data_IF_388680090231
#
_entry.id   IF_388680090231
#
_cell.length_a   1.000
_cell.length_b   1.000
_cell.length_c   1.000
_cell.angle_alpha   90.00
_cell.angle_beta   90.00
_cell.angle_gamma   90.00
#
_symmetry.space_group_name_H-M   'P 1'
#
loop_
_entity.id
_entity.type
_entity.pdbx_description
1 polymer ?
#
# COMPACT_ATOMS: atom_id res chain seq x y z
N UNK A 1 -23.41 14.87 -4.86
CA UNK A 1 -23.39 15.06 -3.79
C UNK A 1 -24.11 14.32 -2.58
N UNK A 2 -25.44 13.46 -3.00
CA UNK A 2 -26.17 12.52 -2.87
C UNK A 2 -25.32 11.17 -1.81
N UNK A 3 -23.98 11.13 -2.32
CA UNK A 3 -23.47 9.70 -1.81
C UNK A 3 -22.66 10.20 -0.69
N UNK A 4 -21.48 11.42 -0.98
CA UNK A 4 -20.95 11.86 0.57
C UNK A 4 -21.97 11.93 1.74
N UNK A 5 -23.22 12.41 1.33
CA UNK A 5 -24.28 12.78 2.32
C UNK A 5 -24.77 11.31 3.13
N UNK A 6 -25.05 10.35 2.19
CA UNK A 6 -25.17 9.13 2.62
C UNK A 6 -24.12 8.51 3.89
N UNK A 7 -22.64 8.45 2.69
CA UNK A 7 -21.66 7.77 3.82
C UNK A 7 -21.27 8.35 4.87
N UNK A 8 -21.58 10.20 5.59
CA UNK A 8 -21.69 10.32 6.36
C UNK A 8 -22.76 10.46 7.48
N UNK A 9 -24.06 10.20 7.19
CA UNK A 9 -25.01 9.67 7.73
C UNK A 9 -24.47 7.77 8.27
N UNK A 10 -24.44 6.86 7.65
CA UNK A 10 -23.90 5.85 7.76
C UNK A 10 -22.82 5.89 9.03
N UNK A 11 -21.78 7.08 8.50
CA UNK A 11 -20.50 6.91 9.38
C UNK A 11 -20.60 7.21 11.32
N UNK A 12 -22.36 8.32 11.11
CA UNK A 12 -22.39 8.66 12.05
C UNK A 12 -23.39 7.60 12.60
N UNK A 13 -24.00 7.06 12.42
CA UNK A 13 -24.98 5.54 12.85
C UNK A 13 -23.74 4.84 13.48
N UNK A 14 -23.11 4.35 12.75
CA UNK A 14 -21.97 3.69 12.96
C UNK A 14 -21.11 4.17 14.48
N UNK A 15 -20.33 4.79 14.45
CA UNK A 15 -19.48 5.61 15.07
C UNK A 15 -20.77 5.55 16.91
N UNK A 16 -21.66 6.18 16.65
CA UNK A 16 -22.69 6.14 17.71
C UNK A 16 -23.06 4.63 18.01
N UNK A 17 -22.89 3.73 17.91
CA UNK A 17 -22.96 2.49 18.42
C UNK A 17 -21.67 1.40 18.82
N UNK A 18 -20.79 2.48 18.19
CA UNK A 18 -19.06 1.86 18.97
C UNK A 18 -19.41 1.79 20.47
N UNK A 19 -19.52 0.58 21.40
CA UNK A 19 -18.93 0.77 23.00
C UNK A 19 -17.15 0.79 22.67
N UNK A 20 -16.62 1.26 24.14
CA UNK A 20 -15.59 1.43 24.48
C UNK A 20 -14.31 0.15 24.47
N UNK A 21 -15.53 -0.90 24.00
CA UNK A 21 -14.43 -2.21 23.66
C UNK A 21 -14.40 -2.25 21.89
N UNK A 22 -15.10 -1.85 21.03
CA UNK A 22 -15.09 -1.99 20.23
C UNK A 22 -13.77 -0.57 19.29
N UNK A 23 -13.75 0.50 20.19
CA UNK A 23 -12.84 1.63 20.19
C UNK A 23 -11.60 0.95 20.18
N UNK A 24 -11.39 -0.05 21.18
CA UNK A 24 -10.24 -0.61 22.10
C UNK A 24 -9.65 -1.89 20.50
N UNK A 25 -10.56 -2.37 20.06
CA UNK A 25 -10.30 -2.78 18.97
C UNK A 25 -9.96 -2.55 17.52
N UNK A 26 -10.73 -1.20 17.29
CA UNK A 26 -10.12 -0.66 16.22
C UNK A 26 -9.18 0.18 16.58
N UNK A 27 -8.48 0.23 17.91
CA UNK A 27 -6.78 0.62 18.10
C UNK A 27 -6.07 -0.73 18.22
N UNK A 28 -6.41 -1.60 18.49
CA UNK A 28 -5.54 -2.94 18.45
C UNK A 28 -5.27 -3.07 16.58
N UNK A 29 -6.13 -2.90 15.93
CA UNK A 29 -6.29 -2.89 14.48
C UNK A 29 -5.52 -1.80 13.87
N UNK A 30 -5.53 -0.95 14.68
CA UNK A 30 -4.54 -0.24 14.15
C UNK A 30 -2.67 -0.45 13.94
N UNK A 31 -2.56 -0.98 15.33
CA UNK A 31 -1.33 -1.18 15.65
C UNK A 31 -0.99 -2.23 14.88
N UNK A 32 -1.31 -3.33 14.68
CA UNK A 32 -1.55 -4.57 13.72
C UNK A 32 -0.98 -3.66 12.29
N UNK A 33 -1.89 -2.49 11.72
CA UNK A 33 -1.86 -2.29 10.58
C UNK A 33 -0.10 -1.36 10.62
N UNK A 34 -0.03 -0.39 11.47
CA UNK A 34 1.73 -0.05 11.74
C UNK A 34 2.75 -1.07 11.79
N UNK A 35 2.27 -2.52 12.16
CA UNK A 35 3.12 -3.16 12.08
C UNK A 35 3.30 -3.80 10.93
N UNK A 36 2.64 -3.72 9.80
CA UNK A 36 2.75 -4.35 8.89
C UNK A 36 3.33 -3.68 7.97
N UNK A 37 3.86 -2.43 8.16
CA UNK A 37 4.94 -1.50 7.41
C UNK A 37 6.47 -1.51 8.05
N UNK A 38 5.80 -2.13 9.49
CA UNK A 38 7.30 -1.50 10.06
C UNK A 38 8.53 -3.32 9.83
N UNK A 39 7.27 -3.91 10.41
CA UNK A 39 7.91 -5.83 10.87
C UNK A 39 8.71 -6.26 9.01
N UNK A 40 7.95 -6.27 8.19
CA UNK A 40 7.96 -6.88 7.15
C UNK A 40 9.57 -5.87 6.68
N UNK A 41 9.69 -4.90 6.94
CA UNK A 41 10.70 -3.88 6.51
C UNK A 41 11.92 -4.06 6.93
N UNK A 42 11.96 -4.35 8.38
CA UNK A 42 13.22 -5.22 9.33
C UNK A 42 13.89 -6.01 8.71
N UNK A 43 12.58 -7.46 8.24
CA UNK A 43 13.05 -8.45 7.81
C UNK A 43 13.28 -8.65 7.07
N UNK A 44 13.05 -7.61 5.80
CA UNK A 44 13.67 -7.49 4.33
C UNK A 44 15.13 -7.01 4.65
N UNK A 45 15.44 -5.57 5.67
CA UNK A 45 16.75 -5.28 5.46
C UNK A 45 17.64 -6.44 5.83
N UNK A 46 17.19 -6.95 7.10
CA UNK A 46 17.97 -8.61 7.76
C UNK A 46 18.33 -9.43 6.55
N UNK A 47 17.65 -9.45 5.84
CA UNK A 47 18.12 -10.00 4.34
C UNK A 47 17.25 -12.15 4.58
N UNK A 48 16.09 -12.16 5.10
CA UNK A 48 15.56 -13.23 5.40
C UNK A 48 15.07 -13.32 3.99
N UNK A 49 15.00 -12.67 3.16
CA UNK A 49 14.33 -13.30 1.57
C UNK A 49 15.34 -12.84 0.69
N UNK A 50 16.16 -12.38 0.71
CA UNK A 50 17.11 -12.14 -0.40
C UNK A 50 18.20 -11.43 0.15
N UNK A 51 19.38 -12.69 -0.39
CA UNK A 51 20.93 -11.77 0.03
C UNK A 51 21.22 -10.71 -0.42
N UNK A 52 20.94 -10.04 -1.55
CA UNK A 52 21.07 -8.37 -1.81
C UNK A 52 19.95 -7.70 -2.06
N UNK A 53 19.68 -6.64 -1.19
CA UNK A 53 18.86 -6.10 -0.69
C UNK A 53 18.82 -4.86 -1.46
N UNK A 54 17.58 -4.50 -2.01
CA UNK A 54 17.31 -2.62 -2.76
C UNK A 54 16.92 -1.86 -1.53
N UNK A 55 17.77 -0.81 -2.13
CA UNK A 55 17.18 0.28 -1.10
C UNK A 55 17.57 1.41 -2.28
N UNK A 56 16.50 3.13 -2.10
CA UNK A 56 15.19 2.06 -1.13
C UNK A 56 14.47 1.40 -1.98
N UNK A 57 13.74 1.05 -0.73
CA UNK A 57 12.22 -0.08 -1.19
C UNK A 57 10.93 0.15 -0.59
N UNK A 58 10.23 0.33 -1.46
CA UNK A 58 8.68 0.82 -1.09
C UNK A 58 7.85 -0.48 -0.06
N UNK A 59 6.86 -0.30 0.34
CA UNK A 59 5.97 -1.53 1.24
C UNK A 59 5.97 -2.40 0.51
N UNK A 60 5.31 -1.88 -0.54
CA UNK A 60 4.91 -3.24 -1.89
C UNK A 60 6.27 -3.94 -1.97
N UNK A 61 7.39 -3.24 -2.53
CA UNK A 61 8.77 -4.37 -2.94
C UNK A 61 8.74 -5.11 -1.94
N UNK A 62 9.02 -4.74 -0.86
CA UNK A 62 9.37 -5.93 0.44
C UNK A 62 8.71 -6.74 0.64
N UNK A 63 7.20 -6.98 0.66
CA UNK A 63 6.56 -7.58 0.67
C UNK A 63 6.10 -9.24 -0.27
N UNK A 64 6.98 -8.78 -1.22
CA UNK A 64 6.83 -9.19 -2.87
C UNK A 64 7.40 -11.16 -2.06
N UNK A 65 7.78 -11.34 -1.16
CA UNK A 65 8.21 -13.09 -0.77
C UNK A 65 8.88 -13.25 0.07
N UNK A 66 9.10 -14.00 0.65
CA UNK A 66 10.30 -14.81 1.53
C UNK A 66 9.19 -14.86 3.02
N UNK A 67 10.21 -14.67 4.06
CA UNK A 67 9.71 -14.15 5.24
C UNK A 67 8.93 -12.94 5.74
N UNK A 68 9.52 -11.49 4.91
CA UNK A 68 9.17 -10.33 5.48
C UNK A 68 7.20 -10.36 4.64
N UNK A 69 6.87 -11.00 3.38
CA UNK A 69 5.87 -11.28 2.91
C UNK A 69 4.96 -11.84 3.79
N UNK A 70 5.53 -13.22 4.28
CA UNK A 70 4.62 -13.92 5.57
C UNK A 70 3.95 -13.02 6.55
N UNK A 71 4.84 -12.48 7.01
CA UNK A 71 5.05 -11.23 7.72
C UNK A 71 3.58 -10.37 7.86
N UNK A 72 3.77 -9.75 6.82
CA UNK A 72 2.87 -8.48 6.42
C UNK A 72 2.07 -9.34 6.32
N UNK A 73 1.56 -10.68 5.90
CA UNK A 73 -0.02 -10.94 5.35
C UNK A 73 -0.38 -11.43 6.53
N UNK A 74 0.07 -11.94 7.84
CA UNK A 74 -0.47 -12.30 9.34
C UNK A 74 -0.83 -11.17 10.09
N UNK A 75 0.06 -9.75 9.88
CA UNK A 75 -0.58 -8.78 10.80
C UNK A 75 -1.32 -8.30 10.25
N UNK A 76 -1.37 -7.93 8.52
CA UNK A 76 -2.59 -7.50 7.76
C UNK A 76 -4.02 -8.22 7.87
N UNK A 77 -3.45 -9.61 8.16
CA UNK A 77 -5.17 -10.32 8.46
C UNK A 77 -5.67 -10.16 9.65
N UNK A 78 -4.78 -10.11 10.72
CA UNK A 78 -5.05 -9.97 12.26
C UNK A 78 -5.57 -8.60 12.22
N UNK A 79 -5.03 -7.47 11.68
CA UNK A 79 -5.75 -6.20 10.99
C UNK A 79 -6.98 -6.25 10.98
N UNK A 80 -7.23 -6.87 9.88
CA UNK A 80 -8.11 -6.98 9.13
C UNK A 80 -9.57 -7.63 9.96
N UNK A 81 -8.85 -9.03 10.73
CA UNK A 81 -10.09 -9.73 11.29
C UNK A 81 -10.87 -8.85 12.96
N UNK A 82 -9.46 -7.74 13.81
CA UNK A 82 -9.83 -6.98 14.37
C UNK A 82 -11.03 -6.17 14.01
N UNK A 83 -10.88 -5.13 12.74
CA UNK A 83 -11.84 -4.52 11.93
C UNK A 83 -13.19 -5.19 11.31
N UNK A 84 -12.70 -6.25 11.04
CA UNK A 84 -14.44 -6.89 10.52
C UNK A 84 -15.33 -7.48 11.65
N UNK A 85 -14.45 -7.97 12.70
CA UNK A 85 -15.70 -8.23 13.96
C UNK A 85 -16.48 -6.52 14.52
N UNK A 86 -15.87 -5.86 14.49
CA UNK A 86 -16.21 -4.26 15.19
C UNK A 86 -17.47 -3.98 13.87
N UNK A 87 -16.89 -4.39 12.45
CA UNK A 87 -17.98 -4.16 11.63
C UNK A 87 -19.04 -5.04 11.41
N UNK A 88 -18.83 -6.02 11.86
CA UNK A 88 -19.73 -7.05 11.69
C UNK A 88 -20.97 -7.12 12.98
N UNK A 89 -20.49 -6.24 14.18
CA UNK A 89 -21.33 -6.39 15.66
C UNK A 89 -21.81 -5.47 15.37
N UNK A 90 -21.26 -3.46 14.98
CA UNK A 90 -21.70 -2.29 15.20
C UNK A 90 -22.06 -1.82 13.84
N UNK A 91 -21.63 -2.42 12.88
CA UNK A 91 -22.14 -2.01 11.49
C UNK A 91 -23.46 -2.51 10.74
N UNK A 92 -24.24 -1.27 9.47
CA UNK A 92 -25.28 -1.86 9.07
C UNK A 92 -24.84 -2.88 8.02
N UNK A 93 -25.55 -3.12 7.10
CA UNK A 93 -25.38 -4.52 6.20
C UNK A 93 -24.61 -3.85 4.90
N UNK A 94 -24.67 -2.43 4.93
CA UNK A 94 -23.43 -1.46 3.83
C UNK A 94 -22.15 -1.42 4.34
N UNK A 95 -22.17 -1.35 6.00
CA UNK A 95 -20.57 -1.54 6.12
C UNK A 95 -19.93 -3.06 6.12
N UNK A 96 -20.65 -3.87 6.76
CA UNK A 96 -20.42 -5.18 6.67
C UNK A 96 -20.06 -5.49 4.72
N UNK A 97 -20.87 -5.42 3.80
CA UNK A 97 -20.15 -5.09 2.56
C UNK A 97 -19.13 -4.54 2.12
N UNK A 98 -19.18 -3.35 2.44
CA UNK A 98 -17.80 -2.19 2.32
C UNK A 98 -16.62 -3.00 2.85
N UNK A 99 -17.00 -3.57 4.06
CA UNK A 99 -15.52 -4.22 4.46
C UNK A 99 -15.29 -5.06 4.07
N UNK A 100 -15.94 -6.17 3.90
CA UNK A 100 -15.83 -7.32 2.80
C UNK A 100 -15.06 -6.95 1.60
N UNK A 101 -16.01 -6.25 1.05
CA UNK A 101 -15.07 -5.67 -0.61
C UNK A 101 -14.00 -4.94 -0.50
N UNK A 102 -13.47 -4.13 0.73
CA UNK A 102 -11.97 -3.62 0.73
C UNK A 102 -11.47 -4.69 1.12
N UNK A 103 -11.32 -5.75 2.37
CA UNK A 103 -10.63 -6.74 2.36
C UNK A 103 -10.53 -7.27 0.79
N UNK A 104 -11.16 -8.24 0.34
CA UNK A 104 -11.55 -8.88 -0.81
C UNK A 104 -10.13 -7.93 -1.87
N UNK A 105 -10.37 -6.36 -2.15
CA UNK A 105 -9.61 -5.87 -2.85
C UNK A 105 -8.26 -5.78 -2.40
N UNK A 106 -8.08 -5.99 -1.11
CA UNK A 106 -6.87 -6.04 -0.47
C UNK A 106 -6.08 -7.09 -0.56
N UNK A 107 -6.71 -8.33 -0.75
CA UNK A 107 -6.15 -9.49 -0.75
C UNK A 107 -5.92 -9.73 -2.48
N UNK A 108 -6.68 -9.17 -3.30
CA UNK A 108 -6.51 -9.57 -4.41
C UNK A 108 -4.93 -8.68 -4.51
N UNK A 109 -4.95 -7.83 -4.32
CA UNK A 109 -4.08 -6.76 -4.81
C UNK A 109 -2.63 -6.69 -3.80
N UNK A 110 -2.49 -7.92 -3.04
CA UNK A 110 -1.88 -7.95 -1.66
C UNK A 110 -1.06 -9.15 -1.93
N UNK A 111 -1.77 -10.24 -1.70
CA UNK A 111 -1.89 -11.74 -1.89
C UNK A 111 -1.93 -12.55 -3.75
N UNK A 112 -2.64 -12.29 -4.15
CA UNK A 112 -2.79 -13.27 -5.38
C UNK A 112 -2.20 -11.91 -6.60
N UNK A 113 -2.30 -10.82 -6.79
CA UNK A 113 -2.01 -10.08 -8.06
C UNK A 113 -0.63 -9.21 -7.00
N UNK A 114 0.83 -9.54 -7.36
CA UNK A 114 1.76 -8.97 -6.34
C UNK A 114 2.21 -8.44 -7.44
N UNK A 115 2.90 -7.40 -7.20
CA UNK A 115 3.50 -6.40 -8.93
C UNK A 115 4.80 -7.05 -8.69
N UNK A 116 5.09 -7.04 -10.12
CA UNK A 116 6.55 -7.77 -10.75
C UNK A 116 6.22 -9.20 -11.00
N UNK A 117 4.60 -9.15 -11.12
CA UNK A 117 4.72 -11.31 -11.19
C UNK A 117 4.38 -10.80 -12.52
N UNK A 118 3.91 -10.27 -13.76
CA UNK A 118 3.41 -10.24 -15.12
C UNK A 118 2.61 -9.47 -15.19
N UNK A 119 2.58 -8.42 -16.77
CA UNK A 119 1.68 -7.84 -17.09
C UNK A 119 0.29 -7.59 -17.00
N UNK A 120 -0.47 -8.48 -16.74
CA UNK A 120 -1.89 -8.82 -16.68
C UNK A 120 -1.71 -8.57 -14.76
N UNK A 121 -1.01 -9.49 -14.00
CA UNK A 121 -1.01 -9.16 -13.01
C UNK A 121 -0.66 -7.84 -12.17
N UNK A 122 0.20 -6.97 -12.82
CA UNK A 122 0.22 -5.62 -12.35
C UNK A 122 -0.60 -5.24 -12.41
N UNK A 123 -1.10 -4.99 -13.80
CA UNK A 123 -2.58 -4.28 -14.54
C UNK A 123 -4.19 -4.88 -13.34
N UNK A 124 -4.12 -6.04 -13.02
CA UNK A 124 -4.91 -6.02 -11.93
C UNK A 124 -4.76 -5.62 -10.57
N UNK A 125 -3.39 -5.52 -10.53
CA UNK A 125 -2.73 -4.88 -8.79
C UNK A 125 -2.81 -3.27 -8.82
N UNK A 126 -2.42 -2.31 -10.15
CA UNK A 126 -2.94 -1.10 -10.25
C UNK A 126 -4.42 -0.39 -9.91
N UNK A 127 -5.22 -1.51 -10.67
CA UNK A 127 -6.63 -1.49 -10.85
C UNK A 127 -7.01 -1.53 -9.59
N UNK A 128 -6.63 -2.70 -8.62
CA UNK A 128 -7.21 -2.99 -7.36
C UNK A 128 -6.38 -2.01 -6.19
N UNK A 129 -5.17 -1.76 -6.28
CA UNK A 129 -4.68 -1.03 -5.87
C UNK A 129 -5.23 0.29 -5.61
N UNK A 130 -5.70 1.05 -6.95
CA UNK A 130 -6.32 2.31 -6.66
C UNK A 130 -7.91 2.18 -5.95
N UNK A 131 -8.61 1.51 -6.48
CA UNK A 131 -9.73 1.18 -5.91
C UNK A 131 -9.78 1.08 -4.24
N UNK A 132 -8.78 0.09 -3.54
CA UNK A 132 -8.23 0.13 -2.24
C UNK A 132 -8.22 1.62 -1.71
N UNK A 133 -7.10 2.32 -2.31
CA UNK A 133 -7.32 3.84 -2.11
C UNK A 133 -8.14 4.79 -2.41
N UNK A 134 -9.49 4.03 -2.90
CA UNK A 134 -10.91 5.03 -2.89
C UNK A 134 -11.33 4.35 -1.84
N UNK A 135 -11.33 2.95 -1.51
CA UNK A 135 -11.63 2.92 -0.21
C UNK A 135 -11.34 3.13 0.89
N UNK A 136 -9.85 3.92 0.98
CA UNK A 136 -9.60 4.73 2.44
C UNK A 136 -10.11 6.19 2.29
N UNK A 137 -10.49 6.53 1.22
CA UNK A 137 -11.27 7.77 1.25
C UNK A 137 -11.92 7.62 1.83
N UNK A 138 -13.11 6.43 1.35
CA UNK A 138 -14.85 6.11 1.78
C UNK A 138 -14.22 6.06 3.61
N UNK A 139 -13.89 5.53 4.04
CA UNK A 139 -13.40 4.79 5.68
C UNK A 139 -12.86 6.10 6.15
N UNK A 140 -12.07 7.00 5.37
CA UNK A 140 -12.13 8.95 6.33
C UNK A 140 -13.50 9.22 6.66
N UNK A 141 -14.27 9.19 5.47
CA UNK A 141 -15.44 9.84 5.65
C UNK A 141 -16.07 9.52 6.81
N UNK A 142 -16.58 7.88 6.72
CA UNK A 142 -17.43 7.09 7.52
C UNK A 142 -16.44 7.03 9.17
N UNK A 143 -15.32 7.02 9.44
CA UNK A 143 -14.67 7.07 10.58
C UNK A 143 -14.53 8.81 10.77
N UNK A 144 -14.89 9.88 10.34
CA UNK A 144 -14.53 11.22 10.93
C UNK A 144 -13.53 11.58 11.11
N UNK A 145 -12.41 11.00 10.21
CA UNK A 145 -10.94 11.06 10.23
C UNK A 145 -10.50 13.20 10.68
N UNK A 146 -9.73 13.11 11.31
CA UNK A 146 -9.08 14.60 11.18
C UNK A 146 -8.69 14.62 9.92
N UNK A 147 -8.58 16.49 9.57
CA UNK A 147 -7.97 16.78 8.50
C UNK A 147 -6.63 16.56 8.28
N UNK A 148 -5.53 16.76 9.80
CA UNK A 148 -4.80 16.43 8.88
C UNK A 148 -4.18 14.94 8.24
N UNK A 149 -4.72 13.99 8.64
CA UNK A 149 -4.14 12.82 8.22
C UNK A 149 -4.73 12.40 6.48
N UNK A 150 -6.44 12.99 6.52
CA UNK A 150 -6.59 12.94 5.00
C UNK A 150 -5.45 13.81 4.30
N UNK A 151 -5.36 14.98 4.79
CA UNK A 151 -4.52 16.19 3.55
C UNK A 151 -2.92 15.22 3.75
N UNK A 152 -2.22 15.02 4.66
CA UNK A 152 -1.27 13.99 4.70
C UNK A 152 -1.44 12.85 3.60
N UNK A 153 -2.33 12.14 3.76
CA UNK A 153 -2.75 10.98 2.96
C UNK A 153 -2.84 11.51 1.00
N UNK A 154 -3.13 12.78 0.95
CA UNK A 154 -3.88 13.16 -0.30
C UNK A 154 -2.45 13.77 -1.23
N UNK A 155 -1.54 14.65 -0.28
CA UNK A 155 -0.67 15.23 -0.29
C UNK A 155 0.54 13.87 -0.50
N UNK A 156 0.69 12.99 0.19
CA UNK A 156 1.43 11.82 -0.02
C UNK A 156 1.00 11.23 -1.51
N UNK A 157 -0.20 10.76 -1.69
CA UNK A 157 -0.78 10.49 -2.81
C UNK A 157 -0.36 10.54 -3.78
N UNK A 158 -0.03 12.28 -4.28
CA UNK A 158 -0.16 13.24 -5.03
C UNK A 158 1.48 13.41 -5.45
N UNK A 159 2.26 13.31 -4.66
CA UNK A 159 3.51 13.21 -4.28
C UNK A 159 4.32 11.92 -5.45
N UNK A 160 3.78 10.92 -4.59
CA UNK A 160 4.15 9.54 -4.95
C UNK A 160 3.64 9.49 -6.48
N UNK A 161 2.30 9.36 -6.68
CA UNK A 161 2.19 9.83 -8.24
C UNK A 161 3.23 10.73 -9.26
N UNK A 162 3.50 11.60 -8.99
CA UNK A 162 4.37 12.97 -9.07
C UNK A 162 6.03 12.02 -9.67
N UNK A 163 6.32 11.56 -8.09
CA UNK A 163 7.13 10.76 -8.29
C UNK A 163 7.39 9.85 -9.21
N UNK A 164 6.49 8.89 -8.98
CA UNK A 164 6.24 7.71 -10.44
C UNK A 164 5.91 8.22 -12.12
N UNK A 165 5.52 9.02 -12.15
CA UNK A 165 5.40 9.79 -13.29
C UNK A 165 6.64 10.27 -14.05
N UNK A 166 7.73 11.21 -13.27
CA UNK A 166 9.12 11.53 -13.65
C UNK A 166 9.88 10.38 -13.67
N UNK A 167 9.97 9.20 -12.69
CA UNK A 167 10.73 8.43 -13.01
C UNK A 167 9.97 7.67 -14.57
N UNK A 168 9.13 6.93 -14.62
CA UNK A 168 8.55 6.55 -15.67
C UNK A 168 9.01 7.79 -16.87
N UNK A 169 8.92 8.76 -17.18
CA UNK A 169 9.19 9.75 -18.09
C UNK A 169 10.78 9.80 -18.73
N UNK A 170 11.51 9.88 -17.59
CA UNK A 170 13.24 9.36 -17.34
C UNK A 170 13.57 8.20 -18.31
N UNK A 171 12.74 7.09 -17.87
CA UNK A 171 12.63 5.56 -18.69
C UNK A 171 12.66 5.67 -19.65
N UNK A 172 11.95 6.05 -19.95
CA UNK A 172 11.29 6.31 -21.49
C UNK A 172 12.28 7.48 -22.32
N UNK A 173 12.84 8.28 -21.76
CA UNK A 173 13.89 9.17 -22.50
C UNK A 173 15.31 8.43 -22.88
N UNK A 174 15.30 7.42 -21.90
CA UNK A 174 16.64 6.63 -21.74
C UNK A 174 16.55 5.25 -22.31
N UNK A 175 15.81 4.80 -22.72
CA UNK A 175 15.03 3.22 -23.47
C UNK A 175 15.93 2.23 -22.21
N UNK A 176 15.03 2.50 -20.92
CA UNK A 176 15.39 1.90 -19.79
C UNK A 176 14.99 0.92 -20.04
N UNK A 177 13.90 0.49 -20.60
CA UNK A 177 12.61 -0.33 -21.07
C UNK A 177 12.18 -1.00 -22.57
N UNK A 178 13.40 -0.65 -23.11
CA UNK A 178 13.31 -0.84 -24.42
C UNK A 178 13.04 -2.55 -25.13
N UNK A 179 13.83 -3.12 -23.68
CA UNK A 179 13.52 -4.64 -23.82
C UNK A 179 12.19 -4.95 -23.17
N UNK A 180 11.51 -5.67 -24.23
CA UNK A 180 10.11 -6.12 -23.55
C UNK A 180 10.65 -7.18 -22.49
N UNK A 181 10.64 -6.67 -21.24
CA UNK A 181 10.31 -7.78 -20.41
C UNK A 181 9.61 -9.08 -21.08
N UNK A 182 9.86 -9.93 -21.97
CA UNK A 182 9.45 -10.95 -21.87
C UNK A 182 8.92 -11.74 -21.21
N UNK A 183 8.04 -12.37 -21.14
CA UNK A 183 6.85 -12.67 -19.91
C UNK A 183 7.69 -14.22 -19.42
N UNK A 184 8.97 -14.42 -20.19
CA UNK A 184 9.84 -15.43 -19.66
C UNK A 184 11.11 -15.08 -19.06
N UNK A 185 10.84 -13.57 -18.98
CA UNK A 185 12.41 -13.01 -18.72
C UNK A 185 11.79 -12.65 -16.47
N UNK A 186 10.71 -12.72 -16.64
CA UNK A 186 10.23 -12.91 -14.69
C UNK A 186 10.39 -14.30 -14.51
N UNK A 187 11.80 -14.63 -14.34
CA UNK A 187 12.56 -16.11 -13.80
C UNK A 187 12.08 -15.51 -12.41
N UNK A 188 11.40 -16.92 -11.22
CA UNK A 188 11.21 -16.84 -9.94
C UNK A 188 12.46 -16.03 -8.88
N UNK A 189 13.72 -16.05 -10.08
CA UNK A 189 14.87 -15.38 -9.03
C UNK A 189 15.09 -13.95 -9.23
N UNK A 190 14.27 -13.07 -8.57
CA UNK A 190 14.05 -11.72 -8.56
C UNK A 190 15.75 -11.06 -8.66
N UNK A 191 16.95 -11.52 -8.10
CA UNK A 191 18.26 -11.45 -8.09
C UNK A 191 18.45 -10.82 -9.64
N UNK A 192 17.94 -11.37 -10.47
CA UNK A 192 19.03 -11.71 -11.96
C UNK A 192 17.82 -9.93 -12.61
N UNK A 193 17.33 -9.73 -11.98
CA UNK A 193 16.15 -8.48 -12.91
C UNK A 193 17.09 -6.86 -12.23
N UNK A 194 17.18 -7.12 -10.91
CA UNK A 194 18.08 -6.33 -10.21
C UNK A 194 19.49 -6.09 -10.56
N UNK A 195 19.87 -6.94 -10.95
CA UNK A 195 21.27 -6.91 -11.50
C UNK A 195 20.90 -6.24 -12.86
N UNK A 196 20.48 -6.65 -13.82
CA UNK A 196 20.45 -5.94 -15.12
C UNK A 196 19.88 -4.54 -15.13
N UNK A 197 19.12 -3.92 -13.98
CA UNK A 197 18.33 -2.82 -13.87
C UNK A 197 19.44 -1.72 -13.48
N UNK A 198 20.60 -2.18 -12.55
CA UNK A 198 21.75 -1.46 -12.25
C UNK A 198 22.73 -1.35 -12.85
N UNK A 199 23.05 -2.84 -14.17
CA UNK A 199 24.01 -2.73 -15.20
C UNK A 199 23.30 -1.76 -15.82
N UNK A 200 22.32 -1.42 -16.38
CA UNK A 200 21.81 -0.19 -17.06
C UNK A 200 21.87 1.03 -16.64
N UNK A 201 21.72 1.10 -15.44
CA UNK A 201 22.00 2.60 -14.62
C UNK A 201 22.90 3.04 -14.55
N UNK A 202 24.04 1.51 -14.62
CA UNK A 202 25.79 2.31 -14.53
C UNK A 202 25.87 2.95 -15.48
N UNK A 203 25.26 2.52 -17.01
CA UNK A 203 25.56 3.42 -18.34
C UNK A 203 25.60 4.52 -18.40
N UNK A 204 24.45 5.13 -17.17
CA UNK A 204 23.73 6.39 -17.70
C UNK A 204 24.55 7.35 -16.90
N UNK A 205 24.31 8.81 -17.01
CA UNK A 205 24.96 9.95 -16.50
C UNK A 205 24.65 10.03 -15.13
N UNK A 206 25.73 10.21 -14.59
CA UNK A 206 25.87 10.43 -12.64
C UNK A 206 24.12 10.99 -12.34
N UNK A 207 24.04 12.41 -13.04
CA UNK A 207 23.10 13.37 -12.91
C UNK A 207 21.62 12.67 -13.03
N UNK A 208 21.03 11.61 -13.93
CA UNK A 208 20.11 11.45 -14.65
C UNK A 208 19.61 9.83 -13.49
N UNK A 209 21.43 9.31 -13.29
CA UNK A 209 21.10 8.42 -11.77
C UNK A 209 20.91 8.53 -10.62
N UNK A 210 21.60 9.62 -10.49
CA UNK A 210 21.26 10.18 -8.63
C UNK A 210 19.67 11.24 -9.23
N UNK A 211 18.87 11.23 -9.88
CA UNK A 211 17.64 11.60 -10.53
C UNK A 211 16.84 10.38 -10.34
N UNK A 212 16.63 9.18 -11.02
CA UNK A 212 16.39 8.03 -10.64
C UNK A 212 16.13 7.62 -8.89
N UNK A 213 16.90 7.48 -8.75
CA UNK A 213 17.75 7.37 -6.78
C UNK A 213 16.95 8.27 -6.13
N UNK A 214 16.72 9.41 -6.22
CA UNK A 214 15.58 10.82 -5.73
C UNK A 214 14.36 10.23 -5.87
N UNK A 215 13.82 9.57 -7.29
CA UNK A 215 12.27 9.38 -7.79
C UNK A 215 12.10 8.36 -6.43
N UNK A 216 12.96 7.16 -6.71
CA UNK A 216 12.56 6.09 -5.66
C UNK A 216 12.60 6.57 -4.57
N UNK A 217 13.90 7.15 -3.44
CA UNK A 217 13.63 7.77 -2.13
C UNK A 217 12.50 8.31 -2.16
N UNK A 218 11.65 9.22 -3.02
CA UNK A 218 9.70 10.00 -2.74
C UNK A 218 9.17 8.93 -2.68
N UNK A 219 9.20 7.78 -3.60
CA UNK A 219 7.85 7.08 -3.88
C UNK A 219 8.11 6.09 -2.29
N UNK A 220 9.21 5.41 -2.36
CA UNK A 220 9.44 4.75 -0.99
C UNK A 220 8.73 6.06 0.29
N UNK A 221 9.21 6.65 0.76
CA UNK A 221 9.16 8.05 1.53
C UNK A 221 7.47 8.21 1.44
N UNK A 222 6.75 8.71 0.02
CA UNK A 222 5.29 9.22 0.24
C UNK A 222 5.14 8.08 0.28
N UNK A 223 5.29 6.52 0.10
CA UNK A 223 3.98 5.05 -0.01
C UNK A 223 3.81 5.33 1.88
N UNK A 224 4.73 5.32 2.41
CA UNK A 224 5.19 5.00 4.21
C UNK A 224 4.56 6.03 4.44
N UNK A 225 4.29 6.82 3.93
CA UNK A 225 3.25 8.86 4.51
C UNK A 225 2.12 8.23 4.48
N UNK A 226 1.79 7.47 2.95
CA UNK A 226 0.65 7.60 2.69
C UNK A 226 -0.29 6.55 3.15
N UNK A 227 0.37 5.33 3.87
CA UNK A 227 -0.22 4.40 4.53
C UNK A 227 0.28 4.78 6.06
N UNK A 228 1.08 5.21 7.04
CA UNK A 228 0.89 6.00 8.11
C UNK A 228 -0.49 6.92 8.47
N UNK A 229 -0.82 7.60 7.59
CA UNK A 229 -1.80 8.38 8.00
C UNK A 229 -2.82 8.00 7.59
N UNK A 230 -3.05 6.75 6.97
CA UNK A 230 -4.16 6.25 6.81
C UNK A 230 -4.48 5.44 8.42
N UNK A 231 -3.63 4.90 8.38
CA UNK A 231 -3.74 4.12 9.73
C UNK A 231 -3.57 4.83 10.59
N UNK A 232 -2.78 6.06 11.28
CA UNK A 232 -3.00 6.33 12.27
C UNK A 232 -4.24 7.49 12.01
N UNK A 233 -4.40 7.47 11.03
CA UNK A 233 -6.16 8.56 10.89
C UNK A 233 -7.51 7.95 11.13
N UNK A 234 -7.39 6.27 10.79
CA UNK A 234 -8.48 5.55 11.36
C UNK A 234 -9.22 5.61 12.70
N UNK A 235 -8.56 5.99 13.85
CA UNK A 235 -8.73 6.15 15.13
C UNK A 235 -8.79 7.46 15.54
N UNK A 236 -8.39 8.86 14.65
CA UNK A 236 -8.29 10.00 15.01
C UNK A 236 -10.01 10.88 15.58
N UNK A 237 -11.14 10.11 14.91
CA UNK A 237 -12.46 10.70 15.13
C UNK A 237 -13.14 9.54 15.72
N UNK A 238 -12.79 9.04 16.33
CA UNK A 238 -13.57 7.96 17.39
C UNK A 238 -12.64 8.40 18.98
#
# INVERSE_FOLDING_TARGET
MKLIKFLKKEGYKFRSRLSPSDVAQIRKARDYFHLTSLIPLILYYLKTSEERTKFPATISFTIRKGIPRAAHHVLWLLGWYSMYDVFHRAGSRFSRLFAIQMWVTGVICTFICQLGQGKLSDAIHFVTATMYMIDHVVLFSYLKTRRIFRSAFYVSFLAMAAAMREKKRIHREHDLFSGEYSLDDIDVNNGHSIAKEHEKLSRLEPVIRNKIWWMDVFIMTFENLLFTSFVSGMTSGL
#
